data_IF_013685453630
#
_entry.id   IF_013685453630
#
_cell.length_a   1.000
_cell.length_b   1.000
_cell.length_c   1.000
_cell.angle_alpha   90.00
_cell.angle_beta   90.00
_cell.angle_gamma   90.00
#
_symmetry.space_group_name_H-M   'P 1'
#
loop_
_entity.id
_entity.type
_entity.pdbx_description
1 polymer ?
#
# COMPACT_ATOMS: atom_id res chain seq x y z
N UNK A 1 -27.08 -11.40 -5.93
CA UNK A 1 -27.42 -10.17 -4.97
C UNK A 1 -26.30 -10.14 -4.42
N UNK A 2 -25.27 -9.29 -4.73
CA UNK A 2 -24.45 -8.87 -3.86
C UNK A 2 -24.04 -8.37 -2.64
N UNK A 3 -23.42 -9.04 -1.60
CA UNK A 3 -23.81 -8.88 -0.05
C UNK A 3 -23.49 -6.97 -0.18
N UNK A 4 -24.11 -6.31 0.09
CA UNK A 4 -23.80 -4.84 0.28
C UNK A 4 -23.25 -4.56 1.88
N UNK A 5 -22.36 -4.74 2.18
CA UNK A 5 -21.86 -4.59 3.65
C UNK A 5 -22.13 -2.82 4.39
N UNK A 6 -23.48 -2.84 4.91
CA UNK A 6 -23.95 -1.05 4.97
C UNK A 6 -22.49 -0.78 6.05
N UNK A 7 -21.92 0.33 4.86
CA UNK A 7 -20.94 1.47 5.29
C UNK A 7 -21.66 2.16 6.38
N UNK A 8 -20.99 2.32 7.65
CA UNK A 8 -21.27 3.27 8.54
C UNK A 8 -20.82 4.62 8.11
N UNK A 9 -21.73 6.11 8.45
CA UNK A 9 -21.76 7.10 8.38
C UNK A 9 -20.44 7.02 9.75
N UNK A 10 -19.11 8.32 8.67
CA UNK A 10 -17.91 8.62 9.49
C UNK A 10 -17.22 7.31 9.56
N UNK A 11 -17.18 6.06 8.78
CA UNK A 11 -16.22 5.18 8.68
C UNK A 11 -15.24 5.17 8.14
N UNK A 12 -14.08 4.73 8.14
CA UNK A 12 -12.61 4.49 8.05
C UNK A 12 -12.91 3.29 6.42
N UNK A 13 -12.77 3.58 5.65
CA UNK A 13 -12.50 2.51 4.44
C UNK A 13 -11.55 2.28 3.38
N UNK A 14 -11.25 1.25 3.73
CA UNK A 14 -9.40 1.29 3.05
C UNK A 14 -10.51 0.44 1.56
N UNK A 15 -9.74 0.77 0.46
CA UNK A 15 -10.05 0.38 -0.61
C UNK A 15 -8.89 -0.71 -1.23
N UNK A 16 -8.96 -1.62 -1.15
CA UNK A 16 -7.63 -2.98 -0.56
C UNK A 16 -8.42 -4.34 -1.60
N UNK A 17 -7.22 -5.33 -1.42
CA UNK A 17 -7.47 -6.59 -1.89
C UNK A 17 -6.95 -6.92 -3.13
N UNK A 18 -7.34 -6.84 -4.14
CA UNK A 18 -6.77 -6.97 -5.55
C UNK A 18 -6.00 -5.77 -5.69
N UNK A 19 -6.60 -5.57 -7.30
CA UNK A 19 -6.59 -4.07 -7.65
C UNK A 19 -7.31 -2.87 -7.42
N UNK A 20 -7.58 -2.28 -6.53
CA UNK A 20 -8.43 -1.31 -6.89
C UNK A 20 -8.95 -0.86 -8.52
N UNK A 21 -8.13 -0.34 -9.09
CA UNK A 21 -7.84 -0.15 -10.80
C UNK A 21 -8.47 -0.60 -11.20
N UNK A 22 -8.42 -2.11 -11.64
CA UNK A 22 -9.36 -3.43 -12.09
C UNK A 22 -10.85 -2.66 -11.81
N UNK A 23 -11.31 -2.50 -10.74
CA UNK A 23 -12.66 -2.21 -10.81
C UNK A 23 -13.47 -1.43 -12.28
N UNK A 24 -14.57 -1.97 -12.69
CA UNK A 24 -15.26 -0.96 -13.25
C UNK A 24 -15.43 0.41 -13.16
N UNK A 25 -16.19 1.73 -14.38
CA UNK A 25 -15.73 2.33 -14.34
C UNK A 25 -17.17 3.09 -12.92
N UNK A 26 -18.05 2.16 -13.45
CA UNK A 26 -19.63 2.42 -13.13
C UNK A 26 -19.71 2.41 -12.10
N UNK A 27 -19.04 1.16 -11.43
CA UNK A 27 -19.26 0.60 -9.92
C UNK A 27 -18.16 1.71 -8.92
N UNK A 28 -16.72 2.41 -9.61
CA UNK A 28 -16.15 3.02 -9.29
C UNK A 28 -17.25 3.85 -8.74
N UNK A 29 -17.51 4.42 -9.27
CA UNK A 29 -18.02 5.79 -9.30
C UNK A 29 -19.37 5.45 -8.32
N UNK A 30 -20.61 4.66 -8.12
CA UNK A 30 -20.91 3.82 -7.04
C UNK A 30 -20.14 4.06 -5.74
N UNK A 31 -19.17 3.36 -5.98
CA UNK A 31 -18.50 3.44 -4.54
C UNK A 31 -17.76 5.16 -3.71
N UNK A 32 -16.88 5.43 -4.43
CA UNK A 32 -17.22 6.77 -4.30
C UNK A 32 -18.48 7.68 -4.03
N UNK A 33 -19.82 7.66 -4.53
CA UNK A 33 -20.66 8.42 -4.35
C UNK A 33 -21.24 7.97 -3.25
N UNK A 34 -21.07 6.80 -2.88
CA UNK A 34 -21.28 6.05 -1.33
C UNK A 34 -20.74 6.65 -0.44
N UNK A 35 -19.29 6.52 -0.34
CA UNK A 35 -18.27 7.23 0.62
C UNK A 35 -18.53 8.41 0.58
N UNK A 36 -18.36 8.91 0.21
CA UNK A 36 -18.13 10.63 0.55
C UNK A 36 -19.55 11.04 0.68
N UNK A 37 -20.52 10.59 0.25
CA UNK A 37 -22.27 10.79 1.20
C UNK A 37 -22.28 10.74 2.57
N UNK A 38 -21.68 9.19 3.09
CA UNK A 38 -21.93 8.87 4.23
C UNK A 38 -20.65 9.74 4.69
N UNK A 39 -19.77 10.84 4.40
CA UNK A 39 -19.16 11.04 5.05
C UNK A 39 -17.54 10.33 5.75
N UNK A 40 -17.16 9.52 4.63
CA UNK A 40 -16.35 7.97 5.19
C UNK A 40 -14.96 8.90 4.87
N UNK A 41 -13.81 8.45 5.78
CA UNK A 41 -12.31 8.84 5.66
C UNK A 41 -12.20 7.09 4.37
N UNK A 42 -11.34 7.39 3.24
CA UNK A 42 -11.44 6.63 2.35
C UNK A 42 -9.56 6.47 1.76
N UNK A 43 -9.38 5.53 2.43
CA UNK A 43 -8.12 4.91 1.73
C UNK A 43 -7.47 4.14 0.82
N UNK A 44 -6.54 4.14 -0.14
CA UNK A 44 -6.40 3.70 -1.66
C UNK A 44 -4.90 2.96 -1.41
N UNK A 45 -5.80 1.52 -1.24
CA UNK A 45 -3.95 0.64 -1.41
C UNK A 45 -4.11 -0.22 -2.80
N UNK A 46 -2.87 0.33 -3.59
CA UNK A 46 -3.21 0.47 -4.89
C UNK A 46 -1.48 0.22 -5.53
N UNK A 47 -1.11 -0.26 -6.88
CA UNK A 47 -0.02 -0.83 -7.58
C UNK A 47 0.30 0.69 -8.65
N UNK A 48 -0.56 1.47 -8.57
CA UNK A 48 -0.86 2.79 -9.42
C UNK A 48 -2.05 2.64 -10.74
N UNK A 49 -2.24 1.40 -10.36
CA UNK A 49 -3.58 1.38 -11.57
C UNK A 49 -4.56 2.34 -11.13
N UNK A 50 -4.92 2.32 -9.94
CA UNK A 50 -5.54 3.34 -9.65
C UNK A 50 -5.52 4.54 -10.02
N UNK A 51 -4.61 5.28 -9.68
CA UNK A 51 -3.89 6.77 -9.91
C UNK A 51 -4.20 7.04 -11.03
N UNK A 52 -3.84 6.17 -12.34
CA UNK A 52 -3.77 5.77 -13.78
C UNK A 52 -5.03 6.15 -14.41
N UNK A 53 -5.56 5.51 -14.27
CA UNK A 53 -7.11 5.24 -14.31
C UNK A 53 -8.02 6.04 -13.56
N UNK A 54 -7.88 6.74 -12.34
CA UNK A 54 -9.03 7.64 -12.03
C UNK A 54 -8.53 8.45 -10.79
N UNK A 55 -7.39 8.68 -10.63
CA UNK A 55 -6.67 9.85 -10.00
C UNK A 55 -6.95 11.19 -10.16
N UNK A 56 -7.25 11.36 -11.50
CA UNK A 56 -8.10 12.81 -11.96
C UNK A 56 -9.39 13.39 -11.00
N UNK A 57 -10.00 12.00 -11.00
CA UNK A 57 -11.39 12.39 -10.46
C UNK A 57 -11.43 12.06 -9.06
N UNK A 58 -10.72 11.14 -8.55
CA UNK A 58 -10.87 10.65 -7.05
C UNK A 58 -10.22 10.83 -6.45
N UNK A 59 -8.72 10.97 -6.59
CA UNK A 59 -8.03 11.22 -5.61
C UNK A 59 -8.46 13.03 -4.36
N UNK A 60 -9.26 13.70 -4.95
CA UNK A 60 -9.17 14.25 -3.92
C UNK A 60 -10.38 14.02 -3.09
N UNK A 61 -11.04 12.54 -3.20
CA UNK A 61 -11.67 12.54 -2.18
C UNK A 61 -10.88 11.55 -1.19
N UNK A 62 -9.94 11.41 -1.80
CA UNK A 62 -8.99 9.81 -0.62
C UNK A 62 -7.99 10.83 0.33
N UNK A 63 -8.23 10.25 1.21
CA UNK A 63 -7.71 10.81 2.08
C UNK A 63 -6.22 10.14 2.41
N UNK A 64 -5.75 8.77 2.46
CA UNK A 64 -4.81 8.03 2.07
C UNK A 64 -4.31 7.62 0.77
N UNK A 65 -3.24 7.32 0.00
CA UNK A 65 -2.57 6.41 -0.95
C UNK A 65 -1.81 5.31 -0.74
N UNK A 66 -1.77 4.34 -0.37
CA UNK A 66 -0.68 3.32 -0.14
C UNK A 66 -0.71 2.72 -1.13
N UNK A 67 0.94 3.46 -1.85
CA UNK A 67 1.21 3.14 -3.43
C UNK A 67 2.47 2.26 -3.50
N UNK A 68 1.72 0.97 -3.48
CA UNK A 68 3.14 -0.54 -3.61
C UNK A 68 3.66 0.26 -5.57
N UNK A 69 4.79 1.01 -4.95
CA UNK A 69 5.30 1.46 -5.66
C UNK A 69 5.97 0.94 -6.92
N UNK A 70 6.33 -0.60 -6.84
CA UNK A 70 7.77 -0.90 -7.58
C UNK A 70 7.15 -2.61 -6.93
N UNK A 71 6.77 -3.57 -7.83
CA UNK A 71 6.82 -4.99 -7.30
C UNK A 71 7.97 -5.14 -7.75
N UNK A 72 8.98 -4.54 -8.61
CA UNK A 72 10.52 -5.28 -8.74
C UNK A 72 11.19 -4.01 -8.24
N UNK A 73 12.13 -4.09 -7.25
CA UNK A 73 12.89 -2.95 -7.12
C UNK A 73 14.35 -2.25 -8.22
N UNK A 74 14.17 -3.09 -9.53
CA UNK A 74 15.24 -2.65 -10.30
C UNK A 74 14.20 -1.72 -11.60
N UNK A 75 12.95 -1.50 -11.05
CA UNK A 75 12.52 -0.29 -12.09
C UNK A 75 12.33 0.76 -11.12
N UNK A 76 11.73 2.10 -12.19
CA UNK A 76 11.12 3.05 -11.69
C UNK A 76 10.35 3.45 -11.37
N UNK A 77 10.08 4.44 -10.04
CA UNK A 77 8.71 4.70 -9.42
C UNK A 77 7.96 5.25 -10.61
N UNK A 78 6.77 5.19 -10.74
CA UNK A 78 5.99 5.93 -11.81
C UNK A 78 5.98 6.92 -11.54
N UNK A 79 5.00 7.31 -10.31
CA UNK A 79 4.72 8.36 -9.46
C UNK A 79 5.55 8.74 -8.59
N UNK A 80 6.29 9.24 -8.63
CA UNK A 80 7.69 9.84 -7.64
C UNK A 80 7.57 10.98 -6.69
N UNK A 81 6.74 11.87 -7.47
CA UNK A 81 6.64 13.23 -7.11
C UNK A 81 5.21 13.10 -6.47
N UNK A 82 4.30 12.70 -5.33
CA UNK A 82 2.93 12.46 -5.11
C UNK A 82 3.20 13.77 -3.94
N UNK A 83 1.80 14.20 -3.68
CA UNK A 83 2.15 14.59 -2.01
C UNK A 83 2.23 13.90 -0.96
N UNK A 84 3.47 13.92 0.28
CA UNK A 84 3.47 13.12 0.82
C UNK A 84 2.66 13.52 1.99
N UNK A 85 1.88 14.37 2.36
CA UNK A 85 1.17 14.18 3.38
C UNK A 85 -0.47 13.41 2.64
N UNK A 86 -0.40 12.79 1.71
CA UNK A 86 -1.36 11.83 0.88
C UNK A 86 -0.55 10.80 0.33
N UNK A 87 0.49 11.03 0.37
CA UNK A 87 1.23 9.32 -0.64
C UNK A 87 1.99 8.81 0.54
N UNK A 88 1.31 7.58 0.88
CA UNK A 88 2.72 6.76 1.51
C UNK A 88 3.09 5.75 0.38
N UNK A 89 4.63 5.92 0.02
CA UNK A 89 5.17 5.08 -0.91
C UNK A 89 5.75 3.75 0.30
N UNK A 90 4.83 2.76 -0.47
CA UNK A 90 5.27 1.38 0.38
C UNK A 90 6.07 0.43 -0.63
N UNK A 91 6.95 -0.49 -0.25
CA UNK A 91 7.75 -1.33 -0.83
C UNK A 91 7.45 -2.61 -0.39
N UNK A 92 7.14 -3.50 -1.43
CA UNK A 92 7.11 -4.72 -0.70
C UNK A 92 7.74 -5.55 -1.12
N UNK A 93 8.53 -5.93 0.03
CA UNK A 93 9.81 -7.01 0.41
C UNK A 93 9.24 -8.15 0.40
N UNK A 94 10.33 -9.49 -0.49
CA UNK A 94 10.05 -10.68 -0.29
C UNK A 94 11.48 -11.22 -0.74
N UNK A 95 11.60 -12.61 -0.14
CA UNK A 95 12.96 -13.59 -0.14
C UNK A 95 13.80 -13.39 -1.19
N UNK A 96 13.18 -13.04 -2.51
CA UNK A 96 13.53 -12.64 -4.21
C UNK A 96 13.95 -11.24 -4.02
N UNK A 97 13.65 -10.16 -3.58
CA UNK A 97 14.02 -8.82 -3.55
C UNK A 97 14.74 -7.53 -2.52
N UNK A 98 14.41 -8.64 -1.60
CA UNK A 98 14.73 -7.96 -0.05
C UNK A 98 16.25 -7.16 -0.48
N UNK A 99 17.12 -8.21 -1.08
CA UNK A 99 18.08 -7.45 -1.12
C UNK A 99 18.79 -6.26 -1.87
N UNK A 100 17.91 -6.03 -2.98
CA UNK A 100 18.26 -4.49 -3.69
C UNK A 100 17.52 -3.40 -3.46
N UNK A 101 16.38 -3.73 -1.74
CA UNK A 101 15.87 -2.41 -0.81
C UNK A 101 17.29 -1.17 -0.44
N UNK A 102 18.23 -1.41 -0.33
CA UNK A 102 19.21 -0.68 0.06
C UNK A 102 19.34 0.17 -0.78
N UNK A 103 19.59 -0.14 -2.21
CA UNK A 103 20.19 0.50 -3.38
C UNK A 103 18.71 1.38 -4.20
N UNK A 104 17.92 0.84 -4.01
CA UNK A 104 16.41 1.44 -4.04
C UNK A 104 16.33 2.64 -3.52
N UNK A 105 16.89 2.23 -1.72
CA UNK A 105 16.39 3.48 -0.38
C UNK A 105 17.62 4.65 -0.88
N UNK A 106 18.96 4.69 -1.94
CA UNK A 106 19.84 5.12 -1.93
C UNK A 106 19.44 6.17 -3.01
N UNK A 107 18.87 5.35 -4.16
CA UNK A 107 18.27 5.84 -5.52
C UNK A 107 17.15 6.94 -5.75
N UNK A 108 16.26 6.80 -4.56
CA UNK A 108 14.85 7.43 -3.54
C UNK A 108 15.68 8.08 -2.44
N UNK A 109 16.26 8.81 -2.43
CA UNK A 109 16.84 8.89 -0.70
C UNK A 109 16.05 10.66 -0.37
N UNK A 110 15.36 10.80 -1.54
CA UNK A 110 14.45 11.82 -0.67
C UNK A 110 13.14 11.60 -0.70
N UNK A 111 12.51 10.51 -1.02
CA UNK A 111 11.50 9.91 -0.69
C UNK A 111 11.51 8.99 1.04
N UNK A 112 10.67 9.51 1.66
CA UNK A 112 10.15 7.84 2.71
C UNK A 112 9.36 6.69 2.35
N UNK A 113 9.99 6.07 2.84
CA UNK A 113 9.17 4.59 2.37
C UNK A 113 8.83 4.06 3.59
N UNK A 114 7.47 3.05 3.35
CA UNK A 114 7.46 1.64 3.84
C UNK A 114 7.96 0.73 3.98
N UNK A 115 8.21 -0.22 4.36
CA UNK A 115 8.31 -1.70 4.37
C UNK A 115 7.28 -2.37 4.90
N UNK A 116 6.72 -3.30 3.71
CA UNK A 116 5.62 -4.62 3.95
C UNK A 116 5.87 -6.12 2.91
N UNK A 117 5.64 -6.91 3.99
CA UNK A 117 6.09 -7.82 3.74
C UNK A 117 4.65 -8.78 2.49
N UNK A 118 4.76 -9.36 1.34
CA UNK A 118 3.55 -9.67 0.81
C UNK A 118 2.98 -11.15 1.37
N UNK A 119 2.32 -11.39 2.60
CA UNK A 119 1.61 -12.31 3.31
C UNK A 119 0.35 -13.38 2.70
N UNK A 120 -0.19 -12.32 1.32
CA UNK A 120 -1.31 -13.46 0.61
C UNK A 120 -0.28 -14.45 -0.41
N UNK A 121 0.73 -14.58 -0.87
CA UNK A 121 1.27 -15.49 -1.86
C UNK A 121 2.17 -16.26 -1.44
N UNK A 122 2.24 -16.58 -0.17
CA UNK A 122 3.61 -17.65 0.26
C UNK A 122 5.17 -16.89 -0.26
N UNK A 123 4.99 -15.83 -0.86
CA UNK A 123 6.59 -15.10 -0.88
C UNK A 123 6.53 -14.31 0.53
N UNK A 124 6.74 -14.57 1.74
CA UNK A 124 7.29 -13.99 3.14
C UNK A 124 8.52 -14.01 2.84
N UNK A 125 9.21 -12.70 3.36
CA UNK A 125 10.42 -12.63 3.42
C UNK A 125 10.62 -12.87 4.70
N UNK A 126 11.57 -14.23 5.20
CA UNK A 126 11.65 -14.57 6.35
C UNK A 126 11.87 -13.37 7.60
N UNK A 127 11.60 -13.86 8.72
CA UNK A 127 11.72 -13.56 10.00
C UNK A 127 13.16 -12.56 10.15
N UNK A 128 14.34 -13.32 9.90
CA UNK A 128 15.29 -13.55 10.30
C UNK A 128 15.57 -12.30 9.01
N UNK A 129 15.54 -12.58 8.16
CA UNK A 129 16.06 -11.27 7.26
C UNK A 129 15.35 -10.46 7.39
N UNK A 130 13.74 -10.46 7.62
CA UNK A 130 13.07 -9.01 7.95
C UNK A 130 13.55 -7.94 8.71
N UNK A 131 14.39 -9.12 10.08
CA UNK A 131 14.99 -8.22 11.43
C UNK A 131 16.26 -7.45 10.72
N UNK A 132 16.74 -8.25 9.92
CA UNK A 132 18.43 -7.54 9.38
C UNK A 132 17.92 -6.32 8.62
N UNK A 133 17.02 -6.36 7.91
CA UNK A 133 16.72 -5.62 6.79
C UNK A 133 16.39 -3.92 7.25
N UNK A 134 15.41 -4.27 8.38
CA UNK A 134 14.37 -3.47 9.28
C UNK A 134 15.90 -2.92 10.30
N UNK A 135 16.91 -3.43 10.88
CA UNK A 135 17.76 -2.98 11.48
C UNK A 135 18.43 -1.92 10.82
N UNK A 136 19.06 -2.38 9.82
CA UNK A 136 20.36 -2.01 8.49
C UNK A 136 19.33 -0.81 8.21
N UNK A 137 17.90 -0.32 7.67
CA UNK A 137 17.79 1.01 7.55
C UNK A 137 16.59 1.60 7.99
N UNK A 138 16.36 1.08 9.30
CA UNK A 138 15.59 1.92 10.47
C UNK A 138 15.94 3.48 10.22
N UNK A 139 16.62 4.02 10.03
CA UNK A 139 16.88 5.53 9.42
C UNK A 139 16.23 5.59 8.44
N UNK A 140 15.99 5.33 7.66
CA UNK A 140 15.77 6.01 6.18
C UNK A 140 13.90 5.31 5.52
N UNK A 141 13.89 4.14 6.61
CA UNK A 141 12.32 3.90 6.27
C UNK A 141 11.23 3.92 7.49
N UNK A 142 10.13 4.47 6.86
CA UNK A 142 9.04 4.99 8.62
C UNK A 142 9.19 3.88 9.45
N UNK A 143 8.83 4.46 10.85
CA UNK A 143 8.59 3.50 11.74
C UNK A 143 7.69 2.41 12.26
N UNK A 144 6.61 2.58 11.28
CA UNK A 144 5.64 1.85 11.15
C UNK A 144 6.32 0.23 9.93
N UNK A 145 6.90 0.69 9.71
CA UNK A 145 7.90 -0.56 9.02
C UNK A 145 8.26 -1.32 9.98
N UNK A 146 8.36 -1.64 10.89
CA UNK A 146 8.43 -2.25 11.76
C UNK A 146 7.30 -3.27 12.01
N UNK A 147 6.09 -2.79 12.61
CA UNK A 147 4.97 -3.67 11.98
C UNK A 147 4.24 -4.06 11.14
N UNK A 148 4.54 -3.32 10.34
CA UNK A 148 3.96 -4.25 8.88
C UNK A 148 4.81 -5.13 8.17
N UNK A 149 6.32 -5.23 8.83
CA UNK A 149 7.08 -6.74 8.53
C UNK A 149 7.00 -7.58 9.30
N UNK A 150 6.77 -7.01 10.95
CA UNK A 150 6.16 -8.20 11.89
C UNK A 150 4.64 -8.67 12.28
N UNK A 151 4.18 -7.96 11.75
CA UNK A 151 2.14 -7.72 12.12
C UNK A 151 2.09 -9.23 11.46
N UNK A 152 2.38 -9.62 10.30
CA UNK A 152 1.86 -10.85 9.57
C UNK A 152 3.07 -12.08 9.96
N UNK A 153 3.68 -11.83 10.43
CA UNK A 153 4.85 -13.14 10.72
C UNK A 153 3.62 -14.02 11.66
N UNK A 154 2.78 -13.05 13.00
CA UNK A 154 2.08 -13.88 14.01
C UNK A 154 0.95 -14.71 13.57
N UNK A 155 0.22 -14.21 12.53
CA UNK A 155 -1.12 -15.27 11.69
C UNK A 155 -0.80 -16.21 11.21
N UNK A 156 0.50 -16.54 11.06
CA UNK A 156 0.74 -17.98 10.35
C UNK A 156 0.54 -19.42 10.97
N UNK A 157 0.83 -19.26 12.69
CA UNK A 157 0.66 -20.31 13.68
C UNK A 157 -1.23 -20.53 14.28
N UNK A 158 -2.07 -20.13 13.64
CA UNK A 158 -3.24 -20.65 14.06
C UNK A 158 -4.45 -21.27 13.01
N UNK A 159 -3.41 -22.93 12.73
CA UNK A 159 -4.74 -23.85 12.55
C UNK A 159 -5.41 -24.16 13.56
#
# INVERSE_FOLDING_TARGET
MGKVYSVTEGAQVSLSGGEPGLIDPVTMEKVFQHLVKLNCTIDVFTNGLFIKRYGEKYLKYVDEVLYHCVENLDQEIEYPNMDEEQFTYVIIVTNDNHHLVDDFLDKYSHLSFKLSCNSKHGQTLNRGDAFKLFMRNKHRISEDSFETLFRYHCDCNLI
#
